data_IF_004155317776
#
_entry.id   IF_004155317776
#
_cell.length_a   1.000
_cell.length_b   1.000
_cell.length_c   1.000
_cell.angle_alpha   90.00
_cell.angle_beta   90.00
_cell.angle_gamma   90.00
#
_symmetry.space_group_name_H-M   'P 1'
#
loop_
_entity.id
_entity.type
_entity.pdbx_description
1 polymer ?
#
# COMPACT_ATOMS: atom_id res chain seq x y z
N UNK A 1 3.46 28.80 -3.95
CA UNK A 1 4.39 28.87 -2.36
C UNK A 1 5.48 28.46 -2.81
N UNK A 2 6.35 29.04 -1.76
CA UNK A 2 8.21 28.91 -2.09
C UNK A 2 8.10 27.51 -1.46
N UNK A 3 8.78 26.26 -1.18
CA UNK A 3 9.31 25.33 -0.84
C UNK A 3 10.07 26.11 0.58
N UNK A 4 9.40 25.18 2.05
CA UNK A 4 10.13 25.26 2.98
C UNK A 4 11.41 24.36 3.34
N UNK A 5 12.89 24.88 2.70
CA UNK A 5 13.79 24.39 2.79
C UNK A 5 14.08 23.37 4.31
N UNK A 6 14.10 24.04 5.23
CA UNK A 6 14.79 24.08 6.80
C UNK A 6 13.40 22.53 6.96
N UNK A 7 11.88 22.85 6.67
CA UNK A 7 11.39 21.38 6.66
C UNK A 7 11.42 20.28 5.95
N UNK A 8 12.04 20.53 4.82
CA UNK A 8 12.34 19.59 4.43
C UNK A 8 14.18 19.00 4.47
N UNK A 9 14.89 19.59 5.15
CA UNK A 9 15.81 18.93 5.67
C UNK A 9 14.93 18.51 7.05
N UNK A 10 14.66 18.53 8.12
CA UNK A 10 14.29 17.68 9.02
C UNK A 10 13.09 16.55 8.89
N UNK A 11 12.38 16.89 8.14
CA UNK A 11 11.21 15.94 7.86
C UNK A 11 11.46 14.75 7.01
N UNK A 12 12.01 14.92 5.94
CA UNK A 12 12.40 14.23 4.83
C UNK A 12 13.93 13.50 4.74
N UNK A 13 14.87 14.87 4.26
CA UNK A 13 16.32 14.52 3.77
C UNK A 13 16.95 13.72 4.74
N UNK A 14 16.61 14.39 6.44
CA UNK A 14 16.75 14.07 7.81
C UNK A 14 18.79 14.92 7.38
N UNK A 15 19.00 15.61 6.74
CA UNK A 15 20.37 16.80 7.28
C UNK A 15 20.47 17.49 5.96
N UNK A 16 21.01 18.61 6.49
CA UNK A 16 20.94 19.99 5.75
C UNK A 16 22.05 19.90 4.34
N UNK A 17 21.03 20.73 3.62
CA UNK A 17 21.43 20.88 2.48
C UNK A 17 21.87 21.62 2.05
N UNK A 18 22.89 21.65 0.72
CA UNK A 18 23.55 22.62 0.03
C UNK A 18 23.20 23.47 -0.62
N UNK A 19 23.56 24.50 -0.90
CA UNK A 19 23.29 24.98 -1.67
C UNK A 19 22.67 25.05 -3.23
N UNK A 20 23.73 24.35 -3.78
CA UNK A 20 23.64 23.93 -4.98
C UNK A 20 21.93 22.84 -5.03
N UNK A 21 21.78 21.75 -3.87
CA UNK A 21 20.59 21.09 -3.83
C UNK A 21 19.58 21.42 -3.27
N UNK A 22 19.49 22.88 -2.78
CA UNK A 22 18.52 24.00 -2.41
C UNK A 22 18.15 24.49 -3.70
N UNK A 23 18.57 25.04 -4.80
CA UNK A 23 18.18 25.42 -6.08
C UNK A 23 18.04 23.91 -7.00
N UNK A 24 18.42 22.93 -6.42
CA UNK A 24 17.75 21.45 -7.50
C UNK A 24 16.62 21.88 -7.49
N UNK A 25 16.23 21.55 -5.45
CA UNK A 25 14.79 21.21 -5.51
C UNK A 25 13.78 22.32 -6.14
N UNK A 26 14.31 23.76 -6.04
CA UNK A 26 13.10 24.66 -6.69
C UNK A 26 12.50 24.03 -8.09
N UNK A 27 12.24 22.72 -8.21
CA UNK A 27 11.71 21.91 -9.37
C UNK A 27 10.01 21.22 -8.74
N UNK A 28 10.23 21.42 -7.11
CA UNK A 28 9.22 20.69 -6.57
C UNK A 28 8.08 21.93 -6.96
N UNK A 29 6.88 21.39 -6.63
CA UNK A 29 5.64 21.93 -6.89
C UNK A 29 5.21 21.80 -5.47
N UNK A 30 4.83 23.42 -5.03
CA UNK A 30 3.92 23.65 -3.75
C UNK A 30 2.44 23.65 -4.40
N UNK A 31 1.51 23.06 -3.98
CA UNK A 31 0.00 22.98 -4.16
C UNK A 31 -0.85 22.93 -2.77
N UNK A 32 -1.96 24.10 -3.31
CA UNK A 32 -2.50 23.89 -1.90
C UNK A 32 -3.87 22.84 -2.27
N UNK A 33 -4.47 22.36 -1.69
CA UNK A 33 -5.47 21.56 -1.58
C UNK A 33 -6.75 21.92 -0.78
N UNK A 34 -8.33 22.20 -1.17
CA UNK A 34 -8.89 22.47 -0.20
C UNK A 34 -9.81 20.76 0.61
N UNK A 35 -10.08 20.97 1.75
CA UNK A 35 -11.05 20.06 2.40
C UNK A 35 -11.88 19.47 1.25
N UNK A 36 -11.73 18.05 1.63
CA UNK A 36 -12.41 17.24 0.82
C UNK A 36 -12.10 17.11 -1.00
N UNK A 37 -11.58 17.68 -1.19
CA UNK A 37 -10.40 17.18 -2.86
C UNK A 37 -9.86 16.54 -2.75
N UNK A 38 -9.72 16.05 -4.01
CA UNK A 38 -8.72 14.73 -4.22
C UNK A 38 -6.92 15.47 -4.61
N UNK A 39 -6.05 14.60 -3.65
CA UNK A 39 -4.90 14.90 -3.98
C UNK A 39 -4.21 13.96 -5.10
N UNK A 40 -5.20 12.70 -5.39
CA UNK A 40 -4.71 11.75 -6.18
C UNK A 40 -5.80 10.51 -6.28
N UNK A 41 -6.14 10.55 -7.96
CA UNK A 41 -7.19 10.20 -8.07
C UNK A 41 -6.39 8.56 -8.67
N UNK A 42 -7.87 7.41 -7.94
CA UNK A 42 -7.47 6.04 -8.38
C UNK A 42 -6.99 5.78 -9.97
N UNK A 43 -6.38 5.00 -10.98
CA UNK A 43 -6.55 4.44 -11.92
C UNK A 43 -5.84 5.62 -13.00
N UNK A 44 -5.48 6.93 -12.67
CA UNK A 44 -4.69 7.98 -13.34
C UNK A 44 -3.19 7.59 -13.45
N UNK A 45 -2.53 7.72 -14.72
CA UNK A 45 -1.41 7.37 -14.65
C UNK A 45 -0.15 8.18 -13.22
N UNK A 46 0.63 7.41 -13.07
CA UNK A 46 1.24 7.81 -11.61
C UNK A 46 2.83 8.90 -12.32
N UNK A 47 2.85 9.25 -11.78
CA UNK A 47 4.18 10.11 -12.72
C UNK A 47 5.12 10.93 -11.47
N UNK A 48 4.36 11.52 -10.80
CA UNK A 48 4.71 12.49 -9.30
C UNK A 48 4.64 11.46 -8.13
N UNK A 49 5.68 12.30 -7.41
CA UNK A 49 5.64 11.86 -5.81
C UNK A 49 5.04 12.99 -4.86
N UNK A 50 4.33 12.52 -4.02
CA UNK A 50 3.74 13.43 -3.50
C UNK A 50 4.39 13.34 -2.03
N UNK A 51 4.71 14.73 -1.29
CA UNK A 51 4.90 14.83 0.37
C UNK A 51 4.07 15.96 1.11
N UNK A 52 3.53 15.38 1.94
CA UNK A 52 2.29 15.88 2.84
C UNK A 52 3.15 17.23 3.70
N UNK A 53 3.03 18.50 3.30
CA UNK A 53 3.73 19.38 3.98
C UNK A 53 2.73 20.09 5.51
N UNK A 54 1.80 19.59 4.86
CA UNK A 54 0.56 20.25 6.26
C UNK A 54 -0.55 19.71 5.69
N UNK A 55 -1.27 19.51 6.60
CA UNK A 55 -2.79 19.14 6.99
C UNK A 55 -2.69 17.80 6.75
N UNK A 56 -3.71 17.02 6.68
CA UNK A 56 -4.31 15.52 6.55
C UNK A 56 -5.39 15.25 5.63
N UNK A 57 -4.61 13.83 5.07
CA UNK A 57 -5.42 12.94 4.17
C UNK A 57 -5.67 11.66 4.45
N UNK A 58 -6.97 11.00 3.72
CA UNK A 58 -7.06 9.58 3.55
C UNK A 58 -6.58 9.51 3.01
N UNK A 59 -6.04 7.90 2.40
CA UNK A 59 -5.90 7.11 1.47
C UNK A 59 -7.38 5.80 1.06
N UNK A 60 -8.17 5.81 0.02
CA UNK A 60 -9.21 4.67 0.11
C UNK A 60 -9.05 4.46 -1.65
N UNK A 61 -9.16 2.83 -1.08
CA UNK A 61 -9.46 1.74 -2.57
C UNK A 61 -10.73 1.58 -2.68
N UNK A 62 -10.97 1.52 -3.25
CA UNK A 62 -12.29 1.22 -4.22
C UNK A 62 -12.74 -0.14 -4.22
N UNK A 63 -12.95 -1.20 -3.21
CA UNK A 63 -13.10 -2.65 -3.12
C UNK A 63 -14.26 -2.72 -4.12
N UNK A 64 -14.36 -3.71 -4.77
CA UNK A 64 -15.20 -4.02 -5.64
C UNK A 64 -16.77 -4.65 -4.93
N UNK A 65 -16.17 -5.30 -3.76
CA UNK A 65 -17.04 -6.09 -2.47
C UNK A 65 -17.46 -5.46 -1.61
N UNK A 66 -16.96 -4.07 -0.86
CA UNK A 66 -17.15 -4.00 0.23
C UNK A 66 -17.33 -2.23 0.27
N UNK A 67 -16.83 -1.82 -0.87
CA UNK A 67 -16.99 -0.39 -1.13
C UNK A 67 -15.80 0.47 -0.96
N UNK A 68 -16.11 1.63 -0.46
CA UNK A 68 -14.75 2.30 0.02
C UNK A 68 -14.22 1.96 0.97
N UNK A 69 -12.97 1.61 1.01
CA UNK A 69 -12.19 1.19 2.22
C UNK A 69 -10.86 1.91 2.48
N UNK A 70 -11.00 2.72 3.78
CA UNK A 70 -10.09 3.60 4.39
C UNK A 70 -8.90 2.97 4.37
N UNK A 71 -7.57 2.67 3.97
CA UNK A 71 -6.38 2.26 3.65
C UNK A 71 -5.43 2.82 5.28
N UNK A 72 -5.21 3.86 5.19
CA UNK A 72 -4.59 4.77 5.70
C UNK A 72 -4.69 6.67 6.04
N UNK A 73 -4.41 7.35 6.84
CA UNK A 73 -4.18 8.48 7.10
C UNK A 73 -2.96 9.03 6.57
N UNK A 74 -2.48 10.39 5.72
CA UNK A 74 -1.64 11.03 5.99
C UNK A 74 -1.43 12.01 6.42
N UNK A 75 -0.10 12.02 7.47
CA UNK A 75 0.05 13.20 7.99
C UNK A 75 1.54 13.78 7.63
N UNK A 76 1.48 15.41 8.14
CA UNK A 76 2.80 15.81 7.56
C UNK A 76 4.14 15.33 7.83
N UNK A 77 5.29 15.15 6.66
CA UNK A 77 6.13 14.58 6.98
C UNK A 77 5.95 12.99 5.96
N UNK A 78 4.98 12.75 5.53
CA UNK A 78 4.48 11.56 4.65
C UNK A 78 4.65 11.74 3.18
N UNK A 79 5.69 11.04 2.68
CA UNK A 79 5.61 10.44 1.39
C UNK A 79 4.37 9.49 1.10
N UNK A 80 3.85 9.58 -0.27
CA UNK A 80 2.95 8.85 -0.89
C UNK A 80 3.08 9.16 -2.48
N UNK A 81 2.41 8.13 -2.63
CA UNK A 81 2.10 7.96 -4.62
C UNK A 81 3.36 7.43 -4.94
N UNK A 82 4.43 7.06 -3.96
CA UNK A 82 5.94 6.05 -4.63
C UNK A 82 5.89 4.95 -4.88
N UNK A 83 4.46 4.05 -4.72
CA UNK A 83 4.67 2.78 -5.58
C UNK A 83 4.53 3.02 -7.19
N UNK A 84 3.53 4.28 -7.50
CA UNK A 84 3.38 4.13 -8.79
C UNK A 84 4.47 5.32 -9.76
N UNK A 85 5.37 5.76 -8.68
CA UNK A 85 6.21 6.73 -9.26
C UNK A 85 7.42 5.99 -9.54
N UNK A 86 7.74 5.02 -9.08
CA UNK A 86 8.97 4.43 -9.66
C UNK A 86 9.01 3.72 -10.90
N UNK A 87 7.73 2.99 -10.72
CA UNK A 87 7.26 1.92 -12.00
C UNK A 87 5.98 2.44 -12.67
N UNK A 88 5.84 3.80 -13.25
CA UNK A 88 5.42 4.76 -14.25
C UNK A 88 3.79 3.54 -14.29
N UNK A 89 3.40 3.12 -13.16
CA UNK A 89 2.62 2.31 -13.16
C UNK A 89 0.69 3.12 -12.67
N UNK A 90 -0.43 3.11 -13.14
CA UNK A 90 -1.79 3.55 -12.49
C UNK A 90 -1.25 4.13 -11.08
N UNK A 91 -2.10 5.12 -10.58
CA UNK A 91 -2.85 5.31 -9.01
C UNK A 91 -3.22 4.12 -8.93
N UNK A 92 -2.95 3.42 -7.74
CA UNK A 92 -3.86 2.33 -6.55
C UNK A 92 -4.66 2.42 -5.91
N UNK A 93 -4.36 4.01 -5.30
CA UNK A 93 -5.73 4.67 -4.82
C UNK A 93 -5.82 6.02 -4.70
N UNK A 94 -7.31 6.30 -4.44
CA UNK A 94 -7.89 7.68 -4.18
C UNK A 94 -6.91 8.37 -2.91
N UNK A 95 -6.58 9.58 -2.91
CA UNK A 95 -5.87 10.28 -1.86
C UNK A 95 -6.96 11.47 -1.71
N UNK A 96 -7.77 11.66 -0.64
CA UNK A 96 -8.29 12.94 -0.41
C UNK A 96 -8.08 13.33 0.86
N UNK A 97 -8.10 15.13 0.37
CA UNK A 97 -7.87 15.86 1.72
C UNK A 97 -8.74 15.65 3.00
N UNK A 98 -8.57 15.55 4.05
CA UNK A 98 -9.99 15.77 5.49
C UNK A 98 -9.80 16.89 5.97
N UNK A 99 -8.58 17.97 5.23
CA UNK A 99 -8.69 19.42 5.72
C UNK A 99 -7.67 20.48 4.21
N UNK A 100 -8.18 21.24 4.99
CA UNK A 100 -6.78 22.10 3.95
C UNK A 100 -5.40 21.71 4.27
N UNK A 101 -4.93 21.08 2.79
CA UNK A 101 -3.65 20.77 2.90
C UNK A 101 -2.58 21.51 2.24
N UNK A 102 -1.16 21.44 1.97
CA UNK A 102 -0.30 21.90 1.07
C UNK A 102 0.45 20.24 0.87
N UNK A 103 0.81 20.10 -0.23
CA UNK A 103 1.65 19.26 -1.01
C UNK A 103 2.22 19.76 -1.60
N UNK A 104 3.74 19.02 -1.59
CA UNK A 104 4.74 18.92 -2.49
C UNK A 104 4.95 18.26 -3.59
N UNK A 105 5.04 18.06 -4.77
CA UNK A 105 5.05 16.82 -6.06
C UNK A 105 6.30 17.54 -6.31
N UNK A 106 6.99 16.24 -6.14
CA UNK A 106 8.19 16.16 -7.30
C UNK A 106 7.83 15.19 -8.87
N UNK A 107 7.97 15.57 -9.77
CA UNK A 107 7.88 14.56 -11.38
C UNK A 107 8.77 14.09 -10.91
N UNK A 108 8.78 12.79 -12.00
CA UNK A 108 9.62 11.56 -12.55
C UNK A 108 10.81 12.26 -12.91
N UNK A 109 10.44 12.95 -14.00
CA UNK A 109 11.43 13.49 -14.83
C UNK A 109 12.64 15.09 -14.12
N UNK A 110 12.10 15.74 -13.10
CA UNK A 110 13.03 16.37 -12.00
C UNK A 110 13.16 15.23 -11.13
N UNK A 111 13.29 14.17 -11.11
CA UNK A 111 14.01 13.03 -10.17
C UNK A 111 14.70 12.40 -10.93
N UNK A 112 14.77 12.36 -11.95
CA UNK A 112 15.85 11.75 -12.77
C UNK A 112 16.91 12.86 -13.54
N UNK A 113 16.34 13.81 -13.34
CA UNK A 113 17.64 14.93 -13.53
C UNK A 113 18.21 14.92 -12.35
N UNK A 114 17.60 15.15 -10.83
CA UNK A 114 18.26 15.10 -9.63
C UNK A 114 19.28 13.73 -9.55
N UNK A 115 19.10 12.64 -10.24
CA UNK A 115 19.89 11.44 -10.19
C UNK A 115 20.65 11.47 -10.93
N UNK A 116 20.65 12.64 -11.55
CA UNK A 116 21.87 12.51 -12.65
C UNK A 116 23.03 14.07 -12.32
N UNK A 117 22.57 14.68 -11.65
CA UNK A 117 23.14 15.94 -11.00
C UNK A 117 23.12 16.47 -9.89
N UNK A 118 22.49 15.63 -8.63
CA UNK A 118 22.30 15.60 -7.43
C UNK A 118 21.97 14.43 -6.61
N UNK A 119 23.00 13.29 -6.75
CA UNK A 119 23.07 11.62 -6.82
C UNK A 119 22.97 11.78 -4.83
N UNK A 120 23.97 12.51 -4.42
CA UNK A 120 23.13 12.24 -2.76
C UNK A 120 21.98 13.02 -2.26
N UNK A 121 20.71 13.95 -3.04
CA UNK A 121 19.70 14.09 -2.73
C UNK A 121 18.87 13.66 -3.37
N UNK A 122 19.07 12.93 -4.60
CA UNK A 122 18.60 11.65 -4.79
C UNK A 122 18.20 10.50 -4.30
N UNK A 123 19.40 10.03 -3.49
CA UNK A 123 19.50 9.28 -2.64
C UNK A 123 18.95 9.34 -1.44
N UNK A 124 19.05 10.50 -0.90
CA UNK A 124 18.22 10.50 0.37
C UNK A 124 16.69 10.46 0.24
N UNK A 125 16.06 10.91 -1.22
CA UNK A 125 14.29 11.32 -1.43
C UNK A 125 14.59 9.44 -1.40
N UNK A 126 15.13 8.93 -1.66
CA UNK A 126 15.00 7.30 -2.07
C UNK A 126 14.84 6.16 -0.71
N UNK A 127 15.93 6.84 0.25
CA UNK A 127 16.38 5.94 1.59
C UNK A 127 14.81 6.62 2.53
N UNK A 128 14.27 8.53 2.13
CA UNK A 128 12.91 8.53 2.95
C UNK A 128 11.97 7.74 2.32
N UNK A 129 11.84 7.01 0.74
CA UNK A 129 10.86 6.09 0.46
C UNK A 129 10.90 4.58 1.39
N UNK A 130 12.03 4.30 0.94
CA UNK A 130 12.36 3.06 1.62
C UNK A 130 11.78 2.63 2.94
N UNK A 131 12.33 3.94 3.96
CA UNK A 131 11.96 4.05 5.56
C UNK A 131 10.54 3.94 5.72
N UNK A 132 10.00 4.89 4.45
CA UNK A 132 8.50 4.65 4.89
C UNK A 132 8.06 3.38 4.54
N UNK A 133 8.24 2.60 3.37
CA UNK A 133 7.77 1.36 3.02
C UNK A 133 7.98 0.21 3.96
N UNK A 134 9.26 1.06 5.02
CA UNK A 134 9.34 -0.16 5.99
C UNK A 134 8.74 -0.51 7.11
N UNK A 135 8.46 1.10 7.29
CA UNK A 135 7.03 1.18 8.52
C UNK A 135 5.91 0.69 8.07
N UNK A 136 5.21 0.85 7.02
CA UNK A 136 4.06 -0.11 6.62
C UNK A 136 3.96 -1.43 7.03
N UNK A 137 5.07 -1.85 6.13
CA UNK A 137 5.28 -3.46 6.51
C UNK A 137 5.35 -4.06 7.84
N UNK A 138 5.59 -3.06 8.89
CA UNK A 138 5.86 -3.23 9.98
C UNK A 138 4.76 -3.15 10.92
N UNK A 139 3.90 -2.26 10.18
CA UNK A 139 2.27 -1.29 10.95
C UNK A 139 1.66 -3.09 10.55
N UNK A 140 1.88 -3.53 9.54
CA UNK A 140 0.76 -4.61 9.09
C UNK A 140 1.34 -5.92 9.65
N UNK A 141 2.26 -6.20 9.72
CA UNK A 141 2.44 -7.18 10.39
C UNK A 141 1.87 -7.25 11.85
N UNK A 142 2.26 -5.95 12.96
CA UNK A 142 1.36 -6.05 13.85
C UNK A 142 0.00 -5.95 14.29
N UNK A 143 -0.61 -5.79 13.16
CA UNK A 143 -2.27 -5.88 13.08
C UNK A 143 -2.76 -6.96 13.02
N UNK A 144 -2.13 -8.10 11.89
CA UNK A 144 -2.23 -9.22 11.31
C UNK A 144 -1.82 -10.29 12.16
N UNK A 145 -1.00 -9.92 13.60
CA UNK A 145 -0.66 -11.08 14.25
C UNK A 145 -1.91 -11.45 15.44
N UNK A 146 -2.15 -10.67 15.96
CA UNK A 146 -3.30 -10.62 16.86
C UNK A 146 -4.67 -11.21 16.09
N UNK A 147 -5.10 -10.77 14.45
CA UNK A 147 -5.98 -11.40 14.39
C UNK A 147 -5.54 -13.51 13.49
N UNK A 148 -4.81 -13.24 13.33
CA UNK A 148 -4.05 -15.03 13.21
C UNK A 148 -4.09 -15.63 14.22
N UNK A 149 -4.02 -15.21 15.42
CA UNK A 149 -3.86 -15.93 17.04
C UNK A 149 -5.73 -15.93 17.18
N UNK A 150 -6.33 -15.26 16.96
CA UNK A 150 -7.73 -14.95 17.30
C UNK A 150 -8.38 -16.18 15.95
N UNK A 151 -7.90 -16.11 15.08
CA UNK A 151 -9.01 -17.52 14.02
C UNK A 151 -8.16 -19.03 14.51
N UNK A 152 -7.13 -18.79 14.95
CA UNK A 152 -6.49 -19.89 15.43
C UNK A 152 -6.92 -20.60 15.95
N UNK A 153 -7.23 -19.78 17.67
CA UNK A 153 -7.80 -20.37 18.67
C UNK A 153 -9.22 -20.43 18.74
N UNK A 154 -10.01 -19.29 18.36
CA UNK A 154 -11.46 -19.99 17.16
C UNK A 154 -11.58 -21.73 16.44
N UNK A 155 -10.39 -21.79 15.67
CA UNK A 155 -10.19 -22.83 14.71
C UNK A 155 -10.26 -24.10 15.77
N UNK A 156 -9.53 -24.06 17.16
CA UNK A 156 -8.88 -24.76 18.26
C UNK A 156 -10.41 -25.44 18.65
N UNK A 157 -11.37 -24.18 19.16
CA UNK A 157 -12.78 -24.48 19.92
C UNK A 157 -13.41 -24.95 18.94
N UNK A 158 -13.01 -24.98 17.30
CA UNK A 158 -14.35 -25.55 16.61
C UNK A 158 -14.85 -27.48 17.26
N UNK A 159 -15.97 -27.68 17.15
CA UNK A 159 -16.35 -29.26 17.52
C UNK A 159 -15.60 -30.50 16.42
N UNK A 160 -15.10 -31.06 16.99
CA UNK A 160 -14.34 -32.66 15.98
C UNK A 160 -14.94 -33.29 15.50
N UNK A 161 -16.07 -32.74 14.96
CA UNK A 161 -16.51 -33.60 13.95
C UNK A 161 -16.51 -32.64 12.67
N UNK A 162 -16.56 -30.94 13.17
CA UNK A 162 -16.61 -30.15 11.85
C UNK A 162 -15.00 -30.38 11.44
N UNK A 163 -14.19 -30.47 12.21
CA UNK A 163 -12.58 -30.81 11.96
C UNK A 163 -12.37 -32.24 11.19
N UNK A 164 -12.76 -32.97 11.36
CA UNK A 164 -13.22 -34.66 10.35
C UNK A 164 -14.06 -34.28 9.13
N UNK A 165 -14.70 -33.37 9.40
CA UNK A 165 -16.02 -33.39 7.99
C UNK A 165 -15.19 -33.34 6.79
N UNK A 166 -13.87 -33.35 6.15
CA UNK A 166 -13.20 -33.10 5.32
C UNK A 166 -13.07 -34.96 5.52
N UNK A 167 -12.05 -35.29 6.22
CA UNK A 167 -12.14 -36.69 6.06
C UNK A 167 -13.27 -37.38 6.11
N UNK A 168 -14.45 -37.63 6.32
CA UNK A 168 -15.80 -38.25 6.45
C UNK A 168 -16.18 -38.30 5.12
N UNK A 169 -16.25 -36.67 4.53
CA UNK A 169 -16.47 -36.77 2.71
C UNK A 169 -15.55 -37.41 2.20
N UNK A 170 -14.35 -37.25 1.96
CA UNK A 170 -13.70 -38.00 1.32
C UNK A 170 -13.63 -39.83 1.36
N UNK A 171 -13.75 -39.99 2.75
CA UNK A 171 -14.50 -41.75 3.50
C UNK A 171 -15.35 -42.19 2.23
N UNK A 172 -16.73 -41.00 2.67
CA UNK A 172 -17.90 -41.58 1.57
C UNK A 172 -17.78 -41.63 0.51
N UNK A 173 -17.32 -40.36 -0.36
CA UNK A 173 -16.60 -40.76 -1.52
C UNK A 173 -15.97 -42.16 -2.00
N UNK A 174 -14.68 -42.27 -1.28
CA UNK A 174 -14.46 -43.50 -1.77
C UNK A 174 -15.16 -44.58 -1.27
N UNK A 175 -16.19 -45.12 -0.55
CA UNK A 175 -16.89 -46.32 -0.33
C UNK A 175 -18.01 -46.26 -1.27
N UNK A 176 -18.34 -44.94 -1.61
CA UNK A 176 -19.38 -44.69 -3.00
C UNK A 176 -18.59 -45.43 -3.83
N UNK A 177 -17.80 -44.80 -4.09
CA UNK A 177 -16.89 -45.58 -5.64
C UNK A 177 -16.81 -46.79 -5.42
N UNK A 178 -16.28 -47.27 -4.29
CA UNK A 178 -15.96 -48.35 -4.50
C UNK A 178 -17.49 -49.66 -4.05
N UNK A 179 -18.37 -49.51 -3.78
CA UNK A 179 -19.42 -50.00 -4.07
C UNK A 179 -19.99 -50.16 -5.31
N UNK A 180 -20.03 -48.62 -5.99
CA UNK A 180 -20.63 -48.52 -7.57
C UNK A 180 -19.70 -49.58 -8.03
N UNK A 181 -17.78 -49.54 -8.05
CA UNK A 181 -17.32 -50.13 -8.80
C UNK A 181 -17.31 -52.07 -8.52
N UNK A 182 -18.16 -52.49 -7.58
CA UNK A 182 -18.49 -53.85 -7.11
C UNK A 182 -19.50 -54.40 -7.49
N UNK A 183 -20.21 -53.48 -7.95
CA UNK A 183 -21.87 -53.33 -8.66
C UNK A 183 -21.50 -53.87 -9.68
N UNK A 184 -20.99 -52.95 -10.39
CA UNK A 184 -20.39 -53.09 -11.82
C UNK A 184 -19.91 -54.65 -11.96
N UNK A 185 -18.95 -54.94 -11.16
CA UNK A 185 -18.35 -56.31 -11.47
C UNK A 185 -19.14 -57.29 -11.34
N UNK A 186 -20.14 -57.50 -10.56
CA UNK A 186 -21.40 -58.39 -10.29
C UNK A 186 -21.78 -58.98 -11.21
N UNK A 187 -22.32 -57.81 -12.11
CA UNK A 187 -23.06 -57.42 -13.77
C UNK A 187 -22.52 -58.20 -14.72
N UNK A 188 -20.89 -57.85 -14.78
CA UNK A 188 -20.56 -58.61 -15.53
C UNK A 188 -20.23 -59.65 -16.08
N UNK A 189 -20.72 -60.81 -15.31
CA UNK A 189 -20.91 -62.62 -15.43
C UNK A 189 -21.93 -62.99 -15.92
N UNK A 190 -21.88 -63.02 -17.07
CA UNK A 190 -22.49 -64.04 -18.38
C UNK A 190 -21.94 -63.91 -19.49
#
# INVERSE_FOLDING_TARGET
>A
MAIDFAWMEENIINRALSESERQALTCVNATSVAAGEKIITEGQPGGTLEIMYSGRAKVEDNNRYEGRVTLAEIEPGTLFGELTFLNKKRRTADVTALEACVVYSLTQDDFTSLMQNQHELAYAILAAIMERQSSVIMSQRVTLAPMLRNLKDKAKKLPLFIKLAPLIFILLYITGFLYISWKDFDYGGY
#
